data_IF_603276840523
#
_entry.id   IF_603276840523
#
_cell.length_a   1.000
_cell.length_b   1.000
_cell.length_c   1.000
_cell.angle_alpha   90.00
_cell.angle_beta   90.00
_cell.angle_gamma   90.00
#
_symmetry.space_group_name_H-M   'P 1'
#
loop_
_entity.id
_entity.type
_entity.pdbx_description
1 polymer ?
#
# COMPACT_ATOMS: atom_id res chain seq x y z
N UNK A 1 -52.61 -11.22 22.73
CA UNK A 1 -50.91 -11.66 23.09
C UNK A 1 -50.80 -12.73 22.16
N UNK A 2 -50.16 -12.03 21.06
CA UNK A 2 -49.08 -12.44 20.47
C UNK A 2 -47.74 -12.98 20.93
N UNK A 3 -47.03 -14.68 21.16
CA UNK A 3 -46.46 -15.39 21.55
C UNK A 3 -44.97 -14.79 20.26
N UNK A 4 -44.29 -14.57 21.41
CA UNK A 4 -42.60 -14.00 20.54
C UNK A 4 -42.21 -15.86 20.98
N UNK A 5 -41.90 -16.14 20.22
CA UNK A 5 -41.20 -17.86 19.82
C UNK A 5 -39.83 -17.35 20.00
N UNK A 6 -39.20 -18.42 20.98
CA UNK A 6 -37.54 -18.04 21.33
C UNK A 6 -37.35 -18.26 19.92
N UNK A 7 -35.79 -17.45 19.91
CA UNK A 7 -34.85 -16.73 18.60
C UNK A 7 -33.72 -18.74 19.27
N UNK A 8 -34.15 -19.38 18.44
CA UNK A 8 -33.50 -21.13 18.37
C UNK A 8 -32.43 -20.62 17.69
N UNK A 9 -30.85 -20.95 17.84
CA UNK A 9 -29.45 -21.55 17.26
C UNK A 9 -29.92 -21.85 15.69
N UNK A 10 -29.93 -21.39 14.79
CA UNK A 10 -29.74 -21.07 13.19
C UNK A 10 -28.92 -20.42 12.73
N UNK A 11 -28.62 -18.99 13.43
CA UNK A 11 -27.66 -18.03 12.21
C UNK A 11 -26.53 -17.72 13.20
N UNK A 12 -25.88 -18.60 14.01
CA UNK A 12 -24.27 -18.58 14.10
C UNK A 12 -23.46 -18.32 12.85
N UNK A 13 -24.00 -17.36 11.44
CA UNK A 13 -23.31 -17.29 10.52
C UNK A 13 -21.95 -16.34 10.59
N UNK A 14 -21.15 -17.02 10.92
CA UNK A 14 -19.85 -15.94 11.28
C UNK A 14 -19.85 -15.04 10.22
N UNK A 15 -19.30 -13.81 11.17
CA UNK A 15 -19.83 -12.22 9.82
C UNK A 15 -18.37 -12.69 9.10
N UNK A 16 -18.89 -12.55 7.61
CA UNK A 16 -17.57 -12.62 6.71
C UNK A 16 -16.02 -11.78 6.93
N UNK A 17 -16.32 -10.65 7.26
CA UNK A 17 -15.21 -9.39 8.04
C UNK A 17 -14.50 -10.14 8.96
N UNK A 18 -15.31 -10.86 9.84
CA UNK A 18 -15.01 -11.20 11.27
C UNK A 18 -13.92 -12.65 10.53
N UNK A 19 -14.06 -13.77 9.91
CA UNK A 19 -13.34 -14.31 9.47
C UNK A 19 -12.27 -14.17 8.82
N UNK A 20 -12.33 -12.62 8.30
CA UNK A 20 -10.60 -11.90 8.16
C UNK A 20 -9.76 -11.63 8.72
N UNK A 21 -10.77 -11.13 10.12
CA UNK A 21 -9.53 -10.56 10.96
C UNK A 21 -9.29 -11.93 11.99
N UNK A 22 -9.89 -12.92 11.94
CA UNK A 22 -9.62 -14.45 13.05
C UNK A 22 -8.66 -14.99 12.08
N UNK A 23 -7.76 -14.95 11.04
CA UNK A 23 -7.48 -15.87 10.23
C UNK A 23 -7.99 -17.41 9.66
N UNK A 24 -9.14 -17.22 9.62
CA UNK A 24 -10.27 -17.90 8.85
C UNK A 24 -10.04 -18.10 7.28
N UNK A 25 -8.82 -18.69 6.74
CA UNK A 25 -8.89 -18.75 5.51
C UNK A 25 -9.57 -20.01 4.55
N UNK A 26 -10.15 -20.47 5.23
CA UNK A 26 -11.06 -22.03 4.94
C UNK A 26 -12.41 -21.30 4.43
N UNK A 27 -12.63 -20.50 5.51
CA UNK A 27 -14.51 -19.60 5.75
C UNK A 27 -14.39 -18.84 4.61
N UNK A 28 -12.84 -17.99 4.56
CA UNK A 28 -13.21 -16.84 3.62
C UNK A 28 -13.37 -17.50 1.90
N UNK A 29 -12.58 -18.47 1.84
CA UNK A 29 -12.23 -19.21 0.45
C UNK A 29 -13.95 -19.36 -0.11
N UNK A 30 -14.65 -20.48 1.14
CA UNK A 30 -15.77 -20.82 0.91
C UNK A 30 -16.87 -19.75 0.50
N UNK A 31 -16.98 -18.79 0.84
CA UNK A 31 -17.68 -17.64 0.99
C UNK A 31 -17.18 -16.48 0.22
N UNK A 32 -16.30 -15.97 -0.26
CA UNK A 32 -15.73 -14.89 -1.14
C UNK A 32 -16.24 -14.78 -2.13
N UNK A 33 -17.16 -15.22 -2.80
CA UNK A 33 -18.28 -15.06 -3.83
C UNK A 33 -19.45 -14.62 -3.65
N UNK A 34 -19.69 -15.09 -2.38
CA UNK A 34 -21.42 -13.70 -2.35
C UNK A 34 -21.05 -12.81 -1.27
N UNK A 35 -19.89 -12.90 -0.44
CA UNK A 35 -19.20 -12.17 1.06
C UNK A 35 -18.36 -10.47 1.00
N UNK A 36 -17.68 -11.13 -0.40
CA UNK A 36 -16.70 -10.20 -0.91
C UNK A 36 -16.72 -8.55 -0.96
N UNK A 37 -16.55 -7.62 -0.40
CA UNK A 37 -17.04 -6.33 -0.66
C UNK A 37 -17.95 -5.43 0.39
N UNK A 38 -18.68 -6.55 1.19
CA UNK A 38 -19.08 -6.35 2.79
C UNK A 38 -18.38 -5.29 3.91
N UNK A 39 -19.00 -4.30 4.02
CA UNK A 39 -18.25 -3.04 4.99
C UNK A 39 -18.84 -3.07 6.44
N UNK A 40 -18.00 -2.74 7.30
CA UNK A 40 -18.65 -2.61 8.51
C UNK A 40 -18.80 -1.10 8.97
N UNK A 41 -19.15 -0.98 10.04
CA UNK A 41 -19.60 0.84 10.06
C UNK A 41 -18.55 1.58 10.04
N UNK A 42 -17.23 1.34 10.04
CA UNK A 42 -16.14 1.91 9.48
C UNK A 42 -15.87 2.11 8.23
N UNK A 43 -16.49 1.46 7.70
CA UNK A 43 -16.40 1.13 6.17
C UNK A 43 -14.98 0.53 5.58
N UNK A 44 -15.30 -0.73 6.68
CA UNK A 44 -13.45 -1.33 6.28
C UNK A 44 -14.29 -2.61 5.72
N UNK A 45 -13.64 -3.26 4.81
CA UNK A 45 -13.85 -4.73 4.09
C UNK A 45 -12.85 -5.66 4.68
N UNK A 46 -13.51 -6.41 4.79
CA UNK A 46 -12.59 -7.84 4.83
C UNK A 46 -10.94 -7.80 4.55
N UNK A 47 -10.65 -7.54 3.63
CA UNK A 47 -8.99 -7.63 2.76
C UNK A 47 -8.31 -6.41 3.89
N UNK A 48 -8.96 -5.01 3.96
CA UNK A 48 -8.68 -4.09 5.15
C UNK A 48 -8.08 -4.64 6.39
N UNK A 49 -9.60 -5.55 7.42
CA UNK A 49 -9.00 -6.35 8.21
C UNK A 49 -8.06 -7.29 8.36
N UNK A 50 -8.01 -8.29 7.38
CA UNK A 50 -6.56 -9.08 7.05
C UNK A 50 -5.33 -8.39 7.02
N UNK A 51 -5.28 -7.78 5.93
CA UNK A 51 -4.45 -6.37 5.88
C UNK A 51 -3.46 -6.14 7.04
N UNK A 52 -4.60 -5.60 8.19
CA UNK A 52 -4.87 -4.94 8.89
C UNK A 52 -4.03 -5.93 10.58
N UNK A 53 -4.35 -7.10 9.80
CA UNK A 53 -3.96 -7.74 11.30
C UNK A 53 -2.80 -8.88 11.08
N UNK A 54 -2.57 -8.84 9.59
CA UNK A 54 -1.11 -9.52 9.10
C UNK A 54 -1.32 -10.71 8.54
N UNK A 55 -2.80 -10.86 8.08
CA UNK A 55 -3.27 -12.45 7.67
C UNK A 55 -2.97 -12.27 6.46
N UNK A 56 -1.76 -12.74 6.07
CA UNK A 56 -1.07 -12.51 4.45
C UNK A 56 -2.15 -13.28 3.29
N UNK A 57 -2.34 -14.56 3.68
CA UNK A 57 -2.54 -15.57 3.24
C UNK A 57 -4.30 -15.19 2.95
N UNK A 58 -4.98 -14.70 4.07
CA UNK A 58 -6.36 -14.08 4.01
C UNK A 58 -7.01 -12.85 2.83
N UNK A 59 -5.75 -12.05 3.49
CA UNK A 59 -5.70 -10.67 2.35
C UNK A 59 -5.43 -11.01 0.73
N UNK A 60 -4.50 -11.88 0.37
CA UNK A 60 -4.39 -12.73 -0.65
C UNK A 60 -5.24 -12.83 -1.32
N UNK A 61 -6.22 -13.41 -0.73
CA UNK A 61 -7.82 -14.46 -1.43
C UNK A 61 -8.82 -13.24 -1.77
N UNK A 62 -8.19 -12.31 -1.21
CA UNK A 62 -9.30 -11.08 -1.48
C UNK A 62 -9.13 -9.72 -2.27
N UNK A 63 -7.71 -9.85 -2.92
CA UNK A 63 -7.11 -8.87 -3.86
C UNK A 63 -7.97 -8.91 -4.79
N UNK A 64 -8.69 -9.93 -5.49
CA UNK A 64 -9.01 -9.85 -6.50
C UNK A 64 -10.35 -9.14 -6.67
N UNK A 65 -11.07 -9.20 -5.35
CA UNK A 65 -12.74 -8.83 -4.69
C UNK A 65 -12.41 -7.61 -4.15
N UNK A 66 -11.77 -7.04 -3.50
CA UNK A 66 -11.79 -5.67 -2.87
C UNK A 66 -10.86 -4.83 -3.01
N UNK A 67 -9.43 -5.18 -3.44
CA UNK A 67 -8.23 -3.90 -3.88
C UNK A 67 -9.28 -3.04 -4.11
N UNK A 68 -8.82 -1.29 -4.21
CA UNK A 68 -9.03 -0.72 -4.55
C UNK A 68 -10.48 -0.05 -3.76
N UNK A 69 -11.02 -0.59 -2.77
CA UNK A 69 -12.03 -0.02 -1.96
C UNK A 69 -11.34 0.86 -0.61
N UNK A 70 -12.08 1.66 -0.53
CA UNK A 70 -11.47 3.22 1.09
C UNK A 70 -12.62 2.82 2.09
N UNK A 71 -12.04 2.77 3.23
CA UNK A 71 -12.81 3.24 4.17
C UNK A 71 -13.46 4.53 4.51
N UNK A 72 -14.16 4.81 5.27
CA UNK A 72 -15.01 5.89 5.51
C UNK A 72 -13.65 7.24 6.10
N UNK A 73 -12.58 6.45 6.71
CA UNK A 73 -11.42 7.58 6.65
C UNK A 73 -10.24 7.63 5.73
N UNK A 74 -11.03 7.11 4.48
CA UNK A 74 -10.33 6.79 3.45
C UNK A 74 -8.92 5.96 3.75
N UNK A 75 -8.64 5.34 4.93
CA UNK A 75 -7.68 4.19 4.79
C UNK A 75 -8.02 3.04 3.53
N UNK A 76 -6.50 2.30 3.37
CA UNK A 76 -7.10 0.98 2.09
C UNK A 76 -6.15 -0.06 2.60
N UNK A 77 -6.21 -1.30 1.82
CA UNK A 77 -5.54 -2.26 2.32
C UNK A 77 -3.93 -2.00 2.29
N UNK A 78 -3.25 -1.35 0.81
CA UNK A 78 -2.01 -0.90 0.85
C UNK A 78 -1.70 -0.66 2.10
N UNK A 79 -1.87 0.44 2.39
CA UNK A 79 -1.65 1.29 3.58
C UNK A 79 -1.47 0.13 4.89
N UNK A 80 -2.39 -0.63 5.15
CA UNK A 80 -2.29 -1.12 6.10
C UNK A 80 -0.91 -2.54 5.99
N UNK A 81 -0.94 -2.96 4.53
CA UNK A 81 0.26 -3.78 4.27
C UNK A 81 1.63 -3.21 4.36
N UNK A 82 1.84 -1.92 3.87
CA UNK A 82 2.96 -0.96 4.39
C UNK A 82 3.60 -0.81 5.24
N UNK A 83 2.55 -0.37 6.48
CA UNK A 83 2.64 -0.36 7.87
C UNK A 83 3.19 -1.64 8.59
N UNK A 84 2.70 -2.71 8.32
CA UNK A 84 3.43 -3.86 8.59
C UNK A 84 4.50 -4.32 7.82
N UNK A 85 4.91 -3.81 7.06
CA UNK A 85 6.33 -4.45 5.98
C UNK A 85 5.54 -5.14 5.31
N UNK A 86 4.65 -6.20 4.97
CA UNK A 86 4.05 -6.63 4.23
C UNK A 86 4.71 -7.37 2.71
N UNK A 87 5.80 -7.12 2.37
CA UNK A 87 6.01 -7.12 0.64
C UNK A 87 5.40 -8.13 0.01
N UNK A 88 4.79 -9.11 0.48
CA UNK A 88 4.08 -10.17 -0.58
C UNK A 88 2.81 -9.58 -0.80
N UNK A 89 2.21 -8.88 0.06
CA UNK A 89 1.06 -7.99 -0.34
C UNK A 89 0.98 -6.53 -0.57
N UNK A 90 2.37 -6.24 -0.63
CA UNK A 90 2.20 -4.48 -1.52
C UNK A 90 2.50 -5.66 -2.68
N UNK A 91 3.01 -6.01 -3.17
CA UNK A 91 3.13 -6.19 -4.80
C UNK A 91 1.89 -6.82 -4.84
N UNK A 92 1.22 -7.86 -4.58
CA UNK A 92 -0.25 -7.84 -5.22
C UNK A 92 -1.23 -6.54 -5.24
N UNK A 93 -1.19 -5.86 -4.29
CA UNK A 93 -2.00 -4.20 -4.15
C UNK A 93 -1.51 -3.18 -5.27
N UNK A 94 -0.49 -3.32 -5.32
CA UNK A 94 0.08 -2.50 -5.97
C UNK A 94 -0.40 -1.37 -7.57
N UNK A 95 -0.69 -2.50 -8.29
CA UNK A 95 -1.36 -2.20 -9.20
C UNK A 95 -2.34 -1.76 -9.10
N UNK A 96 -3.46 -1.84 -8.19
CA UNK A 96 -4.77 -0.90 -8.21
C UNK A 96 -5.11 0.01 -6.90
N UNK A 97 -3.63 0.00 -5.94
CA UNK A 97 -3.90 0.89 -4.91
C UNK A 97 -3.05 1.71 -4.73
N UNK A 98 -1.99 1.81 -5.67
CA UNK A 98 -0.42 2.11 -5.44
C UNK A 98 -0.99 4.26 -5.91
N UNK A 99 -1.85 4.14 -6.98
CA UNK A 99 -2.29 5.92 -6.89
C UNK A 99 -3.04 6.12 -5.65
N UNK A 100 -3.67 5.53 -5.03
CA UNK A 100 -4.49 6.24 -3.79
C UNK A 100 -3.89 6.76 -2.79
N UNK A 101 -4.52 7.78 -2.26
CA UNK A 101 -4.28 8.32 -1.41
C UNK A 101 -5.63 8.47 0.18
N UNK A 102 -4.82 8.63 1.25
CA UNK A 102 -5.77 8.52 1.90
C UNK A 102 -6.44 10.44 2.50
N UNK A 103 -7.75 10.10 3.13
CA UNK A 103 -8.03 11.59 3.54
C UNK A 103 -7.25 12.64 4.14
N UNK A 104 -6.03 11.95 4.64
CA UNK A 104 -4.66 13.46 4.79
C UNK A 104 -4.15 13.40 3.84
N UNK A 105 -4.56 12.43 2.24
CA UNK A 105 -3.56 13.13 1.04
C UNK A 105 -2.04 12.20 1.31
N UNK A 106 -2.40 11.26 2.09
CA UNK A 106 -0.99 10.20 2.27
C UNK A 106 -1.26 8.95 1.49
N UNK A 107 0.29 8.51 1.21
CA UNK A 107 -0.10 7.21 0.41
C UNK A 107 0.85 6.44 0.72
N UNK A 108 0.32 5.27 0.85
CA UNK A 108 1.07 3.77 1.40
C UNK A 108 2.68 3.88 1.60
N UNK A 109 3.16 4.97 1.19
CA UNK A 109 4.88 5.28 0.88
C UNK A 109 5.32 6.26 2.03
N UNK A 110 4.25 6.97 2.34
CA UNK A 110 4.20 7.68 3.40
C UNK A 110 3.87 7.03 5.24
N UNK A 111 3.26 6.17 4.76
CA UNK A 111 2.58 5.51 5.98
C UNK A 111 3.75 4.17 6.23
N UNK A 112 4.05 3.26 5.30
CA UNK A 112 5.59 2.88 5.37
C UNK A 112 7.18 3.60 5.98
N UNK A 113 7.21 4.65 5.32
CA UNK A 113 7.85 5.51 6.45
C UNK A 113 7.82 5.99 8.06
N UNK A 114 6.34 6.30 7.92
CA UNK A 114 6.15 6.58 9.49
C UNK A 114 6.47 5.57 10.43
N UNK A 115 6.00 4.19 9.69
CA UNK A 115 6.06 2.93 10.56
C UNK A 115 7.25 2.24 10.70
N UNK A 116 8.32 3.10 10.19
CA UNK A 116 9.97 2.55 9.80
C UNK A 116 10.20 1.26 9.16
N UNK A 117 9.20 0.97 8.25
CA UNK A 117 9.55 0.23 7.31
C UNK A 117 9.79 0.26 6.19
N UNK A 118 11.54 0.19 6.44
CA UNK A 118 12.42 0.77 5.38
C UNK A 118 12.27 0.07 3.77
N UNK A 119 12.20 -1.88 3.98
CA UNK A 119 12.24 -2.18 3.21
C UNK A 119 10.67 -2.25 2.10
N UNK A 120 9.82 -1.72 3.22
CA UNK A 120 8.46 -1.84 2.43
C UNK A 120 8.64 -0.78 1.89
N UNK A 121 9.26 0.48 2.44
CA UNK A 121 8.93 1.95 1.92
C UNK A 121 10.08 1.98 0.23
N UNK A 122 11.12 1.05 0.53
CA UNK A 122 12.13 1.37 -0.56
C UNK A 122 10.97 0.27 -1.74
N UNK A 123 10.43 -1.12 -1.60
CA UNK A 123 9.67 -1.21 -2.60
C UNK A 123 8.82 -0.47 -3.17
N UNK A 124 8.13 -0.02 -2.29
CA UNK A 124 6.95 0.72 -2.88
C UNK A 124 7.62 2.18 -3.40
N UNK A 125 8.56 2.48 -3.38
CA UNK A 125 9.60 3.76 -4.12
C UNK A 125 9.59 3.24 -5.18
N UNK A 126 10.78 2.06 -5.48
CA UNK A 126 10.72 1.92 -6.98
C UNK A 126 9.57 0.95 -7.38
N UNK A 127 8.30 0.69 -6.94
CA UNK A 127 7.25 0.44 -7.84
C UNK A 127 6.65 1.56 -8.32
N UNK A 128 6.66 2.69 -7.37
CA UNK A 128 6.44 4.17 -8.17
C UNK A 128 7.02 4.94 -9.21
N UNK A 129 8.06 4.53 -9.19
CA UNK A 129 8.98 5.06 -10.47
C UNK A 129 8.85 4.10 -11.58
N UNK A 130 9.03 2.74 -11.21
CA UNK A 130 8.32 2.13 -12.09
C UNK A 130 7.33 1.81 -13.21
N UNK A 131 6.20 2.36 -12.30
CA UNK A 131 4.90 2.92 -13.13
C UNK A 131 4.66 4.68 -13.38
N UNK A 132 5.43 5.45 -13.27
CA UNK A 132 5.49 6.42 -14.05
C UNK A 132 6.00 6.59 -15.35
N UNK A 133 4.99 7.52 -16.16
CA UNK A 133 5.52 8.06 -17.35
C UNK A 133 6.77 8.81 -17.47
N UNK A 134 7.28 8.89 -18.78
CA UNK A 134 8.64 9.21 -19.07
C UNK A 134 8.23 11.12 -18.96
N UNK A 135 7.53 11.10 -19.06
CA UNK A 135 6.95 13.14 -18.74
C UNK A 135 7.11 13.27 -17.00
N UNK A 136 6.21 12.47 -16.59
CA UNK A 136 6.15 12.50 -15.04
C UNK A 136 7.60 11.90 -14.22
N UNK A 137 8.53 11.16 -14.56
CA UNK A 137 9.84 11.18 -14.09
C UNK A 137 10.47 12.37 -14.70
N UNK A 138 10.38 12.87 -15.66
CA UNK A 138 11.50 14.30 -15.68
C UNK A 138 10.76 15.68 -15.15
N UNK A 139 9.35 15.62 -14.88
CA UNK A 139 9.40 16.73 -14.12
C UNK A 139 10.00 15.98 -12.89
N UNK A 140 9.75 15.04 -12.28
CA UNK A 140 10.39 14.59 -10.96
C UNK A 140 12.21 14.67 -10.99
N UNK A 141 12.17 14.65 -11.43
CA UNK A 141 14.30 14.76 -12.10
C UNK A 141 13.95 16.50 -11.92
N UNK A 142 13.13 17.40 -12.64
CA UNK A 142 13.66 18.73 -12.61
C UNK A 142 13.47 19.17 -11.17
N UNK A 143 12.00 18.82 -10.11
CA UNK A 143 11.74 18.72 -9.27
C UNK A 143 12.82 18.34 -8.36
N UNK A 144 13.72 17.71 -7.91
CA UNK A 144 14.65 17.02 -7.70
C UNK A 144 15.90 17.48 -7.58
N UNK A 145 16.61 18.17 -8.64
CA UNK A 145 17.47 19.11 -9.15
C UNK A 145 17.27 20.40 -8.23
N UNK A 146 16.32 20.91 -8.64
CA UNK A 146 15.70 22.44 -8.01
C UNK A 146 15.63 22.35 -6.74
N UNK A 147 15.04 21.28 -5.47
CA UNK A 147 15.54 21.27 -4.21
C UNK A 147 16.55 21.25 -3.60
N UNK A 148 17.33 20.10 -4.67
CA UNK A 148 18.94 20.27 -4.44
C UNK A 148 19.77 21.04 -4.55
N UNK A 149 19.78 22.18 -5.81
CA UNK A 149 19.76 23.29 -5.59
C UNK A 149 19.82 24.07 -4.55
N UNK A 150 18.72 24.35 -4.19
CA UNK A 150 18.42 25.45 -3.22
C UNK A 150 18.82 24.31 -1.50
N UNK A 151 19.05 23.40 -1.69
CA UNK A 151 19.51 22.76 -0.62
C UNK A 151 20.98 23.57 -0.22
N UNK A 152 21.56 22.95 -1.97
CA UNK A 152 23.44 23.37 -1.79
C UNK A 152 23.43 24.97 -1.61
N UNK A 153 22.60 26.21 -1.97
CA UNK A 153 22.29 27.44 -1.46
C UNK A 153 22.62 27.60 -0.18
N UNK A 154 21.67 26.69 0.73
CA UNK A 154 21.45 27.08 2.43
C UNK A 154 22.56 26.22 2.75
N UNK A 155 23.20 25.55 2.32
CA UNK A 155 24.20 24.43 3.11
C UNK A 155 25.50 25.27 2.97
N UNK A 156 26.19 26.19 3.79
CA UNK A 156 27.60 26.86 4.15
C UNK A 156 28.21 25.82 4.25
N UNK A 157 28.47 24.29 4.02
CA UNK A 157 29.81 23.67 4.12
C UNK A 157 29.90 22.64 2.69
N UNK A 158 30.82 22.91 2.25
CA UNK A 158 31.01 22.44 0.77
C UNK A 158 31.59 21.23 0.99
N UNK A 159 32.43 20.41 2.29
CA UNK A 159 32.02 18.99 2.00
C UNK A 159 31.33 17.57 1.75
N UNK A 160 29.80 18.09 2.11
CA UNK A 160 29.02 17.63 2.56
C UNK A 160 27.95 17.75 0.91
N UNK A 161 28.31 18.69 0.21
CA UNK A 161 27.69 19.00 -1.21
C UNK A 161 28.92 17.52 -1.89
N UNK A 162 30.24 17.05 -2.42
CA UNK A 162 30.30 16.10 -2.98
C UNK A 162 30.12 15.27 -2.40
N UNK A 163 29.97 14.72 -1.44
CA UNK A 163 29.66 13.05 -1.13
C UNK A 163 28.56 12.85 -1.69
N UNK A 164 27.69 14.14 -1.30
CA UNK A 164 26.18 13.82 -1.75
C UNK A 164 25.81 13.51 -3.00
N UNK A 165 26.49 15.01 -3.98
CA UNK A 165 26.78 14.53 -5.46
C UNK A 165 27.13 13.33 -5.57
N UNK A 166 28.06 12.64 -5.46
CA UNK A 166 28.52 11.48 -6.12
C UNK A 166 27.93 10.24 -5.62
N UNK A 167 26.94 10.47 -4.30
CA UNK A 167 25.62 9.21 -4.66
C UNK A 167 24.77 9.17 -5.19
N UNK A 168 24.37 10.58 -5.50
CA UNK A 168 23.05 10.90 -6.05
C UNK A 168 23.40 10.76 -7.35
N UNK A 169 24.91 10.87 -8.19
CA UNK A 169 25.09 11.10 -9.35
C UNK A 169 25.41 9.33 -9.82
N UNK A 170 25.87 8.48 -8.72
CA UNK A 170 25.93 7.01 -8.69
C UNK A 170 24.22 6.54 -8.88
N UNK A 171 23.32 6.92 -8.04
CA UNK A 171 21.88 6.65 -8.24
C UNK A 171 21.31 7.03 -9.60
N UNK A 172 21.51 7.93 -9.93
CA UNK A 172 21.19 8.68 -11.08
C UNK A 172 21.73 7.65 -12.60
N UNK A 173 23.25 7.47 -12.30
CA UNK A 173 24.07 7.16 -13.55
C UNK A 173 22.97 5.75 -13.44
N UNK A 174 23.16 4.79 -12.57
CA UNK A 174 23.09 3.31 -12.27
C UNK A 174 21.17 3.55 -13.02
N UNK A 175 20.81 4.33 -12.47
CA UNK A 175 19.01 4.51 -13.14
C UNK A 175 19.06 4.48 -14.62
N UNK A 176 19.95 5.64 -15.33
CA UNK A 176 19.95 5.49 -17.01
C UNK A 176 20.30 4.62 -17.50
N UNK A 177 21.65 3.79 -17.15
CA UNK A 177 21.92 2.42 -17.52
C UNK A 177 21.48 1.18 -17.69
N UNK A 178 20.42 1.23 -16.84
CA UNK A 178 19.42 0.40 -16.68
C UNK A 178 18.41 0.42 -17.65
N UNK A 179 17.90 1.37 -18.25
CA UNK A 179 16.68 2.00 -19.12
C UNK A 179 17.34 1.73 -20.27
N UNK A 180 18.52 2.05 -20.74
CA UNK A 180 19.67 2.11 -22.12
C UNK A 180 19.84 1.04 -22.29
N UNK A 181 20.05 -0.07 -21.68
CA UNK A 181 20.20 -1.90 -21.97
C UNK A 181 19.25 -2.99 -22.02
N UNK A 182 18.15 -2.20 -22.09
CA UNK A 182 16.68 -3.20 -22.22
C UNK A 182 16.26 -2.65 -23.44
N UNK A 183 16.59 -1.65 -24.51
CA UNK A 183 15.79 -1.63 -25.79
C UNK A 183 17.10 -2.29 -26.86
N UNK A 184 16.82 -3.79 -27.03
CA UNK A 184 17.20 -4.43 -27.95
C UNK A 184 16.12 -5.64 -28.00
#
# INVERSE_FOLDING_TARGET
MSYEEPRSHGEQRMAFIEAAKENRLDYVRAHKAADAGQRDADGKTALMWAAEAGHTAVALELVDAEAGLVSNDGSFALIAAAKRGNLELIQALFEKEGRLRDAGKLSALNHASRAKQFEAAKVLRLKTIETMDAAMLEQLRQRVAATYTEMAKKSQQAEVKSHNMAIFRSFFEAFYSLSCSGID
#
